data_IF_047582399772
#
_entry.id   IF_047582399772
#
_cell.length_a   1.000
_cell.length_b   1.000
_cell.length_c   1.000
_cell.angle_alpha   90.00
_cell.angle_beta   90.00
_cell.angle_gamma   90.00
#
_symmetry.space_group_name_H-M   'P 1'
#
loop_
_entity.id
_entity.type
_entity.pdbx_description
1 polymer ?
#
# COMPACT_ATOMS: atom_id res chain seq x y z
N UNK A 1 6.29 15.65 -9.62
CA UNK A 1 5.42 15.35 -8.91
C UNK A 1 5.56 16.78 -7.83
N UNK A 2 4.56 16.98 -7.53
CA UNK A 2 5.05 18.32 -6.50
C UNK A 2 4.86 18.58 -5.23
N UNK A 3 4.38 17.32 -4.49
CA UNK A 3 4.40 17.65 -2.99
C UNK A 3 5.32 16.92 -2.48
N UNK A 4 6.27 17.42 -1.77
CA UNK A 4 7.70 17.05 -1.49
C UNK A 4 7.49 15.98 -0.78
N UNK A 5 6.88 15.30 0.08
CA UNK A 5 6.43 14.40 1.18
C UNK A 5 6.40 13.13 0.38
N UNK A 6 5.39 13.30 -0.70
CA UNK A 6 5.44 12.04 -1.60
C UNK A 6 6.38 11.50 -1.98
N UNK A 7 7.52 12.42 -2.42
CA UNK A 7 8.27 12.28 -3.24
C UNK A 7 9.86 11.56 -2.28
N UNK A 8 9.74 12.23 -1.47
CA UNK A 8 10.67 11.52 -0.44
C UNK A 8 10.11 10.26 -0.21
N UNK A 9 8.97 9.97 0.11
CA UNK A 9 8.46 8.65 0.80
C UNK A 9 9.15 7.64 -0.18
N UNK A 10 8.29 7.65 -1.81
CA UNK A 10 8.83 7.13 -3.02
C UNK A 10 10.22 7.29 -3.20
N UNK A 11 11.10 8.02 -2.97
CA UNK A 11 12.66 7.55 -3.34
C UNK A 11 13.27 6.87 -2.49
N UNK A 12 13.08 7.30 -0.92
CA UNK A 12 13.76 6.99 0.21
C UNK A 12 13.34 5.98 1.49
N UNK A 13 12.04 6.40 1.65
CA UNK A 13 11.01 5.86 2.71
C UNK A 13 10.31 4.66 2.27
N UNK A 14 9.83 4.15 0.97
CA UNK A 14 9.04 2.76 0.53
C UNK A 14 9.85 1.67 0.22
N UNK A 15 10.92 1.68 0.80
CA UNK A 15 11.54 0.45 0.53
C UNK A 15 11.15 -0.98 0.01
N UNK A 16 9.97 -1.45 0.37
CA UNK A 16 9.07 -2.52 -0.33
C UNK A 16 8.84 -2.20 -1.49
N UNK A 17 8.80 -0.90 -1.88
CA UNK A 17 8.36 -0.55 -3.25
C UNK A 17 9.71 -0.49 -4.30
N UNK A 18 10.73 0.09 -3.98
CA UNK A 18 11.69 0.03 -4.66
C UNK A 18 12.78 -0.91 -5.19
N UNK A 19 11.94 -2.09 -4.72
CA UNK A 19 12.74 -3.53 -5.60
C UNK A 19 11.67 -4.43 -5.13
N UNK A 20 12.07 -5.67 -6.61
CA UNK A 20 11.01 -6.72 -7.07
C UNK A 20 10.46 -7.36 -5.52
N UNK A 21 9.72 -7.38 -5.13
CA UNK A 21 8.39 -7.92 -3.91
C UNK A 21 8.64 -9.46 -4.93
N UNK A 22 8.72 -10.40 -4.33
CA UNK A 22 8.21 -11.91 -4.79
C UNK A 22 7.46 -12.78 -3.92
N UNK A 23 7.02 -12.12 -2.71
CA UNK A 23 5.69 -12.59 -2.34
C UNK A 23 4.57 -11.89 -2.42
N UNK A 24 3.36 -12.69 -1.74
CA UNK A 24 2.19 -11.17 -2.03
C UNK A 24 2.00 -10.29 -0.84
N UNK A 25 1.56 -9.50 -1.05
CA UNK A 25 1.98 -7.74 -0.49
C UNK A 25 -0.02 -7.66 -0.57
N UNK A 26 -0.25 -7.39 0.74
CA UNK A 26 -1.47 -6.82 0.72
C UNK A 26 -1.83 -5.19 1.25
N UNK A 27 -2.47 -4.62 0.79
CA UNK A 27 -2.28 -2.75 0.93
C UNK A 27 -3.72 -2.95 1.07
N UNK A 28 -4.01 -1.48 2.23
CA UNK A 28 -4.90 -1.05 2.37
C UNK A 28 -5.06 0.76 2.33
N UNK A 29 -6.06 1.25 1.41
CA UNK A 29 -5.94 2.46 1.31
C UNK A 29 -7.30 3.21 1.51
N UNK A 30 -7.82 4.12 2.35
CA UNK A 30 -8.66 5.28 2.46
C UNK A 30 -8.92 6.50 1.92
N UNK A 31 -9.87 6.33 1.25
CA UNK A 31 -10.03 7.65 0.66
C UNK A 31 -9.99 8.78 1.29
N UNK A 32 -10.43 8.56 2.25
CA UNK A 32 -10.50 10.14 3.00
C UNK A 32 -8.84 10.36 4.29
N UNK A 33 -8.15 9.30 3.79
CA UNK A 33 -7.10 9.14 4.70
C UNK A 33 -6.18 10.89 4.49
N UNK A 34 -6.06 11.65 5.14
CA UNK A 34 -5.77 12.92 5.07
C UNK A 34 -4.37 12.72 5.42
N UNK A 35 -3.43 11.78 6.10
CA UNK A 35 -2.03 11.79 6.44
C UNK A 35 -1.60 10.97 5.59
N UNK A 36 -1.98 9.77 4.66
CA UNK A 36 -1.35 9.00 3.88
C UNK A 36 -2.51 9.32 2.58
N UNK A 37 -1.90 10.40 1.77
CA UNK A 37 -3.16 10.60 0.82
C UNK A 37 -3.24 9.28 -0.32
N UNK A 38 -4.13 8.74 -0.58
CA UNK A 38 -4.44 7.63 -1.57
C UNK A 38 -3.34 8.01 -2.65
N UNK A 39 -3.37 8.84 -2.96
CA UNK A 39 -2.19 9.55 -4.33
C UNK A 39 -0.66 8.56 -4.09
N UNK A 40 -0.54 8.80 -3.21
CA UNK A 40 0.75 8.27 -2.99
C UNK A 40 0.96 6.82 -2.45
N UNK A 41 -0.06 6.22 -2.31
CA UNK A 41 0.08 4.66 -2.27
C UNK A 41 -0.53 4.15 -3.90
N UNK A 42 -1.04 4.78 -4.35
CA UNK A 42 -1.48 4.51 -5.99
C UNK A 42 0.13 4.48 -6.58
N UNK A 43 0.75 5.59 -6.31
CA UNK A 43 2.02 5.45 -6.97
C UNK A 43 3.12 4.70 -6.63
N UNK A 44 2.99 4.28 -5.28
CA UNK A 44 3.83 3.30 -4.83
C UNK A 44 3.07 1.74 -5.49
N UNK A 45 2.06 1.46 -5.48
CA UNK A 45 1.96 0.27 -6.54
C UNK A 45 2.36 0.25 -7.83
N UNK A 46 2.00 1.30 -8.60
CA UNK A 46 3.18 1.66 -10.19
C UNK A 46 4.23 1.70 -10.04
N UNK A 47 5.28 2.11 -8.68
CA UNK A 47 6.50 1.60 -8.86
C UNK A 47 6.70 0.34 -8.63
N UNK A 48 5.85 -0.52 -7.47
CA UNK A 48 6.31 -1.64 -7.62
C UNK A 48 6.20 -2.61 -8.73
N UNK A 49 4.88 -2.04 -9.30
CA UNK A 49 4.82 -2.68 -11.00
C UNK A 49 6.25 -2.24 -12.25
N UNK A 50 6.55 -1.32 -11.52
CA UNK A 50 7.88 -0.97 -12.68
C UNK A 50 9.02 -1.53 -12.35
N UNK A 51 9.21 -1.97 -10.91
CA UNK A 51 10.31 -3.20 -10.54
C UNK A 51 9.81 -4.19 -10.45
N UNK A 52 9.19 -4.53 -10.71
CA UNK A 52 9.17 -6.39 -11.46
C UNK A 52 8.04 -7.10 -10.61
N UNK A 53 7.46 -6.58 -9.96
CA UNK A 53 6.46 -7.29 -8.68
C UNK A 53 5.15 -7.58 -9.39
N UNK A 54 4.82 -9.15 -9.62
CA UNK A 54 3.33 -9.51 -10.31
C UNK A 54 2.42 -8.45 -9.94
N UNK A 55 1.68 -8.23 -10.81
CA UNK A 55 0.39 -7.47 -10.56
C UNK A 55 -0.45 -8.44 -9.49
N UNK A 56 -0.57 -9.51 -9.77
CA UNK A 56 -1.07 -11.14 -9.25
C UNK A 56 -0.54 -10.92 -7.61
N UNK A 57 0.62 -10.25 -7.54
CA UNK A 57 1.14 -10.45 -5.70
C UNK A 57 0.38 -9.35 -5.34
N UNK A 58 -0.20 -7.82 -5.96
CA UNK A 58 -0.39 -7.14 -4.86
C UNK A 58 -2.05 -7.32 -5.06
N UNK A 59 -2.79 -7.24 -3.82
CA UNK A 59 -3.99 -7.38 -3.36
C UNK A 59 -4.16 -5.78 -2.59
N UNK A 60 -4.60 -4.48 -3.64
CA UNK A 60 -5.48 -3.31 -3.19
C UNK A 60 -6.55 -3.16 -2.31
N UNK A 61 -7.05 -3.33 -1.61
CA UNK A 61 -8.36 -3.03 -0.95
C UNK A 61 -8.57 -1.54 -0.88
N UNK A 62 -9.32 -0.60 -1.36
CA UNK A 62 -9.75 0.99 -1.06
C UNK A 62 -11.24 0.62 -0.74
N UNK A 63 -11.42 1.98 -0.10
CA UNK A 63 -12.56 2.72 0.02
C UNK A 63 -12.75 4.13 0.91
N UNK A 64 -13.40 4.62 -0.05
CA UNK A 64 -13.47 6.30 -0.41
C UNK A 64 -13.86 6.79 1.07
N UNK A 65 -14.61 6.20 2.20
CA UNK A 65 -14.79 6.33 3.22
C UNK A 65 -14.25 6.52 4.45
N UNK A 66 -12.95 5.46 4.47
CA UNK A 66 -12.05 5.24 5.21
C UNK A 66 -10.94 6.22 5.77
N UNK A 67 -10.85 6.74 6.59
CA UNK A 67 -10.12 7.37 7.24
C UNK A 67 -8.42 7.24 7.51
N UNK A 68 -7.35 7.49 8.06
CA UNK A 68 -6.16 6.68 8.33
C UNK A 68 -6.05 5.89 9.34
N UNK A 69 -7.45 6.36 10.87
CA UNK A 69 -8.04 5.22 11.84
C UNK A 69 -8.55 3.96 11.25
N UNK A 70 -9.84 4.25 10.72
CA UNK A 70 -10.96 3.39 10.26
C UNK A 70 -9.80 2.52 9.06
N UNK A 71 -9.31 2.66 8.18
CA UNK A 71 -8.65 1.27 7.46
C UNK A 71 -8.21 0.65 8.37
N UNK A 72 -7.06 1.23 9.48
CA UNK A 72 -6.83 -0.25 10.29
C UNK A 72 -8.05 -0.92 11.47
N UNK A 73 -9.20 0.25 11.93
CA UNK A 73 -9.89 -0.47 12.93
C UNK A 73 -10.93 -1.59 12.77
N UNK A 74 -11.49 -0.95 11.07
CA UNK A 74 -12.18 -1.81 10.33
C UNK A 74 -11.64 -3.15 9.73
N UNK A 75 -10.44 -3.42 9.40
CA UNK A 75 -9.68 -4.01 8.56
C UNK A 75 -8.69 -5.06 9.60
N UNK A 76 -8.94 -5.12 10.94
CA UNK A 76 -7.81 -5.49 11.93
C UNK A 76 -7.86 -6.85 11.83
N UNK A 77 -8.81 -7.64 11.22
CA UNK A 77 -8.93 -8.87 11.43
C UNK A 77 -8.26 -9.62 9.88
N UNK A 78 -8.75 -8.70 8.68
CA UNK A 78 -8.39 -9.06 7.71
C UNK A 78 -6.74 -9.07 7.53
N UNK A 79 -6.16 -8.37 7.93
CA UNK A 79 -4.75 -7.83 8.57
C UNK A 79 -4.35 -9.18 8.59
N UNK A 80 -4.45 -9.58 9.89
CA UNK A 80 -4.26 -10.72 10.64
C UNK A 80 -4.32 -12.30 9.41
N UNK A 81 -5.68 -12.34 9.10
CA UNK A 81 -5.50 -13.27 8.06
C UNK A 81 -4.61 -13.17 6.91
N UNK A 82 -4.10 -12.12 6.37
CA UNK A 82 -3.52 -11.46 4.83
C UNK A 82 -1.97 -12.63 5.34
N UNK A 83 -1.80 -11.77 7.28
CA UNK A 83 -0.60 -12.51 7.27
C UNK A 83 0.11 -14.03 7.24
N UNK A 84 -1.08 -14.50 7.90
CA UNK A 84 -1.23 -16.09 8.49
C UNK A 84 -1.47 -16.82 6.54
N UNK A 85 -2.39 -16.31 5.59
CA UNK A 85 -1.74 -16.57 4.47
C UNK A 85 -0.32 -16.77 3.47
N UNK A 86 0.48 -15.78 4.09
CA UNK A 86 1.88 -15.63 3.44
C UNK A 86 2.40 -16.70 4.23
N UNK A 87 1.89 -17.87 4.68
CA UNK A 87 2.62 -19.03 5.62
C UNK A 87 2.35 -20.14 5.18
N UNK A 88 0.87 -19.78 4.65
CA UNK A 88 0.28 -21.36 4.50
C UNK A 88 1.09 -21.82 2.87
#
# INVERSE_FOLDING_TARGET
MSIPVINTFLQTGSQPGLTKLNQKVFIYQGGADTTVPKAATDILIASMKANGTSASNIEYQEDAAWDHGTVYTQNYENFVGDIDSLFE
#
